data_IF_226159440603
#
_entry.id   IF_226159440603
#
_cell.length_a   1.000
_cell.length_b   1.000
_cell.length_c   1.000
_cell.angle_alpha   90.00
_cell.angle_beta   90.00
_cell.angle_gamma   90.00
#
_symmetry.space_group_name_H-M   'P 1'
#
loop_
_entity.id
_entity.type
_entity.pdbx_description
1 polymer ?
#
# COMPACT_ATOMS: atom_id res chain seq x y z
N UNK A 1 27.50 23.37 -10.11
CA UNK A 1 27.66 21.86 -9.69
C UNK A 1 26.78 21.02 -10.02
N UNK A 2 26.90 19.81 -10.10
CA UNK A 2 26.45 18.81 -11.16
C UNK A 2 25.36 18.25 -9.60
N UNK A 3 24.08 18.37 -10.61
CA UNK A 3 22.48 17.23 -10.13
C UNK A 3 22.55 16.33 -11.31
N UNK A 4 23.79 15.50 -11.76
CA UNK A 4 23.58 14.48 -12.49
C UNK A 4 23.51 13.59 -10.97
N UNK A 5 22.46 12.27 -11.10
CA UNK A 5 22.37 11.05 -10.49
C UNK A 5 21.00 11.49 -8.95
N UNK A 6 20.06 11.12 -9.73
CA UNK A 6 18.87 10.51 -9.11
C UNK A 6 18.12 10.14 -10.26
N UNK A 7 18.37 9.48 -11.22
CA UNK A 7 17.83 8.67 -12.22
C UNK A 7 16.98 7.48 -11.29
N UNK A 8 16.02 8.06 -10.31
CA UNK A 8 15.05 7.06 -9.54
C UNK A 8 14.50 5.92 -11.13
N UNK A 9 14.09 4.95 -10.77
CA UNK A 9 13.76 3.60 -11.63
C UNK A 9 12.40 4.36 -11.90
N UNK A 10 11.59 4.82 -10.76
CA UNK A 10 10.11 5.89 -11.52
C UNK A 10 10.54 7.08 -12.15
N UNK A 11 11.14 7.15 -12.89
CA UNK A 11 11.29 8.31 -14.23
C UNK A 11 11.37 7.83 -15.57
N UNK A 12 11.52 6.38 -14.89
CA UNK A 12 11.81 5.25 -16.95
C UNK A 12 10.26 4.81 -16.93
N UNK A 13 9.25 5.06 -16.08
CA UNK A 13 7.81 4.39 -16.16
C UNK A 13 7.17 5.41 -16.41
N UNK A 14 7.70 6.78 -15.24
CA UNK A 14 6.27 7.98 -15.48
C UNK A 14 6.70 8.56 -16.96
N UNK A 15 7.51 8.13 -18.13
CA UNK A 15 7.75 8.91 -19.26
C UNK A 15 6.58 8.78 -20.37
N UNK A 16 5.87 7.94 -20.13
CA UNK A 16 4.48 8.45 -20.82
C UNK A 16 2.91 9.25 -20.39
N UNK A 17 3.34 9.82 -19.01
CA UNK A 17 2.29 10.53 -18.56
C UNK A 17 2.87 11.83 -18.31
N UNK A 18 2.30 12.47 -18.85
CA UNK A 18 2.93 14.20 -19.12
C UNK A 18 3.09 14.58 -17.40
N UNK A 19 4.18 15.58 -17.01
CA UNK A 19 4.01 16.28 -16.05
C UNK A 19 3.31 16.84 -15.29
N UNK A 20 2.50 17.31 -16.40
CA UNK A 20 1.17 18.04 -15.95
C UNK A 20 -0.08 16.84 -14.89
N UNK A 21 -0.23 15.95 -15.54
CA UNK A 21 -0.39 14.80 -15.05
C UNK A 21 0.02 13.99 -14.07
N UNK A 22 1.25 14.19 -14.26
CA UNK A 22 2.00 13.55 -12.69
C UNK A 22 1.90 14.56 -11.74
N UNK A 23 1.66 15.72 -11.48
CA UNK A 23 1.44 16.98 -10.74
C UNK A 23 -0.26 16.86 -10.16
N UNK A 24 -1.06 16.88 -11.68
CA UNK A 24 -2.39 16.67 -11.46
C UNK A 24 -2.67 15.25 -10.67
N UNK A 25 -2.56 14.25 -10.36
CA UNK A 25 -1.94 12.98 -9.76
C UNK A 25 -1.77 13.35 -8.50
N UNK A 26 -0.48 13.91 -7.95
CA UNK A 26 -0.18 14.52 -6.98
C UNK A 26 -1.09 15.12 -6.37
N UNK A 27 -1.23 16.45 -6.38
CA UNK A 27 -2.77 17.21 -6.03
C UNK A 27 -4.11 16.83 -5.96
N UNK A 28 -4.21 16.15 -6.55
CA UNK A 28 -5.31 14.96 -6.28
C UNK A 28 -5.58 14.35 -5.63
N UNK A 29 -4.31 13.50 -4.88
CA UNK A 29 -4.00 12.68 -4.29
C UNK A 29 -4.08 12.73 -2.82
N UNK A 30 -3.57 14.03 -2.64
CA UNK A 30 -3.77 14.06 -0.96
C UNK A 30 -5.07 14.72 -0.61
N UNK A 31 -5.89 14.75 -1.79
CA UNK A 31 -7.05 15.49 -0.80
C UNK A 31 -8.23 14.50 -0.69
N UNK A 32 -8.52 13.33 -1.52
CA UNK A 32 -9.76 12.71 -2.11
C UNK A 32 -10.09 11.12 -2.64
N UNK A 33 -9.09 10.33 -2.66
CA UNK A 33 -9.15 8.88 -3.24
C UNK A 33 -8.99 8.28 -2.37
N UNK A 34 -9.99 7.00 -2.21
CA UNK A 34 -9.56 6.04 -1.75
C UNK A 34 -8.59 4.86 -2.78
N UNK A 35 -8.01 3.79 -1.88
CA UNK A 35 -6.90 2.65 -2.34
C UNK A 35 -7.55 2.15 -3.40
N UNK A 36 -8.88 2.11 -3.98
CA UNK A 36 -9.67 1.77 -5.20
C UNK A 36 -9.18 2.66 -6.59
N UNK A 37 -8.96 4.08 -6.64
CA UNK A 37 -9.33 4.82 -7.90
C UNK A 37 -7.43 5.03 -8.06
N UNK A 38 -6.61 4.88 -6.79
CA UNK A 38 -4.99 4.80 -6.67
C UNK A 38 -4.65 3.23 -7.84
N UNK A 39 -5.02 2.19 -7.48
CA UNK A 39 -5.18 1.07 -8.28
C UNK A 39 -5.66 0.72 -9.71
N UNK A 40 -7.26 1.76 -10.01
CA UNK A 40 -7.71 2.05 -10.89
C UNK A 40 -7.26 2.73 -11.98
N UNK A 41 -6.55 3.54 -11.59
CA UNK A 41 -5.35 4.34 -12.18
C UNK A 41 -4.26 3.87 -12.74
N UNK A 42 -3.61 3.13 -11.98
CA UNK A 42 -2.10 2.34 -12.37
C UNK A 42 -2.34 0.76 -13.02
N UNK A 43 -3.35 0.39 -13.07
CA UNK A 43 -3.38 -1.14 -14.03
C UNK A 43 -4.84 -0.55 -14.77
N UNK A 44 -5.59 0.09 -15.12
CA UNK A 44 -6.44 0.47 -15.97
C UNK A 44 -7.85 -0.57 -15.49
N UNK A 45 -7.62 -1.06 -14.45
CA UNK A 45 -8.87 -2.36 -14.28
C UNK A 45 -9.79 -2.01 -13.31
N UNK A 46 -11.06 -2.98 -12.89
CA UNK A 46 -11.87 -2.63 -11.48
C UNK A 46 -11.19 -3.65 -10.84
N UNK A 47 -10.60 -3.60 -9.50
CA UNK A 47 -10.32 -4.61 -8.88
C UNK A 47 -11.13 -5.44 -7.79
N UNK A 48 -11.04 -6.36 -8.17
CA UNK A 48 -11.26 -7.35 -6.85
C UNK A 48 -10.47 -6.99 -5.55
N UNK A 49 -11.13 -7.52 -4.73
CA UNK A 49 -11.18 -6.68 -3.28
C UNK A 49 -11.24 -7.86 -1.99
N UNK A 50 -10.62 -8.22 -1.18
CA UNK A 50 -10.26 -9.30 0.07
C UNK A 50 -9.89 -8.35 1.25
N UNK A 51 -10.86 -8.56 2.30
CA UNK A 51 -10.15 -7.68 3.32
C UNK A 51 -10.64 -8.21 4.54
N UNK A 52 -9.50 -7.99 5.62
CA UNK A 52 -8.98 -8.71 6.68
C UNK A 52 -9.00 -7.30 8.03
N UNK A 53 -9.92 -7.73 9.14
CA UNK A 53 -9.86 -6.44 10.19
C UNK A 53 -8.61 -6.73 11.48
N UNK A 54 -8.96 -6.37 12.61
CA UNK A 54 -7.92 -7.33 13.31
C UNK A 54 -6.63 -7.35 13.55
N UNK A 55 -5.70 -6.43 12.74
CA UNK A 55 -4.52 -7.24 12.57
C UNK A 55 -3.64 -6.18 12.51
N UNK A 56 -2.11 -6.06 13.18
CA UNK A 56 -1.53 -5.49 13.77
C UNK A 56 -0.51 -4.97 12.43
N UNK A 57 -0.89 -3.76 11.94
CA UNK A 57 -0.66 -3.07 10.66
C UNK A 57 1.31 -3.05 10.60
N UNK A 58 1.32 -2.56 11.44
CA UNK A 58 2.89 -1.88 11.61
C UNK A 58 4.20 -2.94 11.58
N UNK A 59 3.56 -4.55 11.97
CA UNK A 59 4.28 -5.63 11.95
C UNK A 59 4.10 -5.89 10.67
N UNK A 60 2.59 -6.18 10.58
CA UNK A 60 2.31 -6.82 8.67
C UNK A 60 3.28 -5.89 7.34
N UNK A 61 3.89 -4.71 7.79
CA UNK A 61 4.18 -3.81 6.63
C UNK A 61 5.80 -4.17 6.64
N UNK A 62 6.64 -4.49 7.92
CA UNK A 62 7.34 -4.43 7.65
C UNK A 62 7.95 -6.21 6.82
N UNK A 63 7.32 -7.11 7.63
CA UNK A 63 7.02 -8.51 6.85
C UNK A 63 6.60 -7.68 5.46
N UNK A 64 5.66 -7.68 5.22
CA UNK A 64 5.24 -7.10 3.77
C UNK A 64 6.62 -6.38 2.73
N UNK A 65 7.00 -5.46 3.38
CA UNK A 65 8.78 -5.45 2.97
C UNK A 65 9.78 -6.49 2.78
N UNK A 66 10.12 -7.18 3.52
CA UNK A 66 10.84 -8.13 3.78
C UNK A 66 10.41 -9.22 2.44
N UNK A 67 9.08 -9.66 2.48
CA UNK A 67 9.04 -10.73 1.72
C UNK A 67 8.54 -10.02 0.39
N UNK A 68 8.26 -8.85 -0.57
CA UNK A 68 8.03 -8.65 -1.48
C UNK A 68 8.83 -7.32 -1.95
N UNK A 69 9.75 -7.10 -1.08
CA UNK A 69 10.96 -5.80 -1.63
C UNK A 69 11.33 -5.37 -3.16
N UNK A 70 11.25 -6.80 -4.05
CA UNK A 70 11.77 -6.87 -5.62
C UNK A 70 10.72 -6.75 -6.22
N UNK A 71 9.34 -7.11 -5.59
CA UNK A 71 7.72 -7.08 -6.06
C UNK A 71 6.90 -5.57 -5.99
N UNK A 72 7.94 -5.01 -5.18
CA UNK A 72 7.16 -3.07 -4.81
C UNK A 72 7.25 -2.55 -6.27
N UNK A 73 6.06 -2.45 -6.77
CA UNK A 73 6.65 -0.87 -7.98
C UNK A 73 6.73 0.30 -6.91
N UNK A 74 5.97 1.07 -5.99
CA UNK A 74 5.62 1.85 -5.22
C UNK A 74 4.81 1.60 -3.46
N UNK A 75 5.35 2.48 -2.83
CA UNK A 75 4.51 2.62 -1.74
C UNK A 75 3.81 3.85 -1.27
N UNK A 76 2.79 4.41 -0.61
CA UNK A 76 2.17 5.40 -0.24
C UNK A 76 1.87 5.25 1.44
N UNK A 77 2.28 6.75 1.84
CA UNK A 77 1.97 6.39 3.52
C UNK A 77 0.90 8.07 3.49
N UNK A 78 -0.18 7.86 4.07
CA UNK A 78 -0.99 9.12 3.80
C UNK A 78 -1.45 8.92 5.72
N UNK A 79 -1.45 10.42 5.78
CA UNK A 79 -1.88 10.85 7.40
C UNK A 79 -2.62 12.11 7.27
N UNK A 80 -4.07 11.84 8.03
CA UNK A 80 -5.00 13.35 7.84
C UNK A 80 -5.41 13.79 9.04
N UNK A 81 -4.92 14.86 9.75
CA UNK A 81 -5.73 15.05 11.25
C UNK A 81 -7.13 16.41 10.66
N UNK A 82 -8.04 16.49 11.32
CA UNK A 82 -9.07 17.16 11.59
C UNK A 82 -8.24 18.01 12.18
N UNK A 83 -8.41 19.54 12.70
CA UNK A 83 -7.89 20.17 12.75
C UNK A 83 -8.63 20.91 13.99
N UNK A 84 -10.32 21.13 13.63
CA UNK A 84 -10.52 21.54 14.60
C UNK A 84 -11.69 20.57 15.66
N UNK A 85 -11.22 19.49 15.18
CA UNK A 85 -11.33 18.13 16.41
C UNK A 85 -10.01 18.14 17.07
N UNK A 86 -9.15 17.96 16.64
CA UNK A 86 -7.75 17.93 17.50
C UNK A 86 -7.97 16.30 16.91
N UNK A 87 -8.04 15.36 16.35
CA UNK A 87 -8.33 14.11 15.77
C UNK A 87 -8.24 13.51 14.59
N UNK A 88 -6.83 12.13 15.02
CA UNK A 88 -6.61 11.80 13.87
C UNK A 88 -7.38 11.09 13.02
N UNK A 89 -8.30 11.18 11.85
CA UNK A 89 -9.02 10.59 11.26
C UNK A 89 -8.73 9.68 9.67
N UNK A 90 -7.14 9.82 9.34
CA UNK A 90 -6.88 9.01 8.55
C UNK A 90 -5.71 8.74 8.56
N UNK A 91 -4.88 7.39 8.69
CA UNK A 91 -3.84 6.68 8.47
C UNK A 91 -3.71 5.52 7.29
N UNK A 92 -3.26 5.79 6.41
CA UNK A 92 -3.34 4.66 5.66
C UNK A 92 -1.95 4.28 4.69
N UNK A 93 -1.31 3.61 4.42
CA UNK A 93 0.06 2.80 3.96
C UNK A 93 -0.57 1.95 2.64
N UNK A 94 -0.33 2.74 1.34
CA UNK A 94 -0.97 1.24 0.22
C UNK A 94 1.12 0.73 -0.64
N UNK A 95 0.73 -0.56 -0.72
CA UNK A 95 2.06 -0.87 -1.47
C UNK A 95 1.15 -1.54 -2.64
N UNK A 96 1.85 -0.89 -3.81
CA UNK A 96 1.36 -1.34 -5.49
C UNK A 96 2.54 -2.25 -5.69
N UNK A 97 2.35 -3.84 -6.21
CA UNK A 97 2.96 -4.93 -6.60
C UNK A 97 3.08 -4.82 -8.15
N UNK A 98 3.82 -5.06 -8.83
CA UNK A 98 4.32 -5.77 -10.14
C UNK A 98 3.41 -6.49 -11.00
N UNK A 99 2.52 -7.39 -9.85
CA UNK A 99 1.69 -8.14 -10.44
C UNK A 99 0.29 -7.67 -10.75
N UNK A 100 0.23 -6.42 -10.62
CA UNK A 100 -1.14 -5.94 -10.96
C UNK A 100 -2.04 -5.92 -9.31
N UNK A 101 -1.23 -5.92 -8.02
CA UNK A 101 -1.86 -6.18 -6.97
C UNK A 101 -1.83 -4.56 -5.98
N UNK A 102 -2.62 -4.53 -5.23
CA UNK A 102 -2.08 -3.51 -4.25
C UNK A 102 -2.28 -3.87 -2.89
N UNK A 103 -1.57 -3.24 -1.46
CA UNK A 103 -2.16 -4.00 -0.09
C UNK A 103 -2.15 -2.22 -0.08
N UNK A 104 -3.04 -1.99 0.82
CA UNK A 104 -3.84 -1.24 2.01
C UNK A 104 -3.73 -1.83 3.15
N UNK A 105 -3.19 -0.69 3.51
CA UNK A 105 -3.61 -1.19 5.40
C UNK A 105 -4.24 0.34 5.99
N UNK A 106 -4.70 0.38 6.58
CA UNK A 106 -5.43 1.42 7.23
C UNK A 106 -5.10 0.81 8.99
N UNK A 107 -4.40 1.80 9.49
CA UNK A 107 -4.16 1.52 10.92
C UNK A 107 -5.09 2.42 11.99
N UNK A 108 -6.26 3.12 11.71
CA UNK A 108 -7.08 4.11 12.51
C UNK A 108 -8.37 2.77 12.64
N UNK A 109 -8.61 2.33 11.15
CA UNK A 109 -9.59 0.70 11.74
C UNK A 109 -8.95 -0.24 12.29
N UNK A 110 -7.66 -0.72 11.79
CA UNK A 110 -6.63 -1.98 12.03
C UNK A 110 -7.41 -2.83 11.05
N UNK A 111 -7.38 -2.67 9.35
CA UNK A 111 -7.54 -3.36 8.60
C UNK A 111 -6.41 -3.74 7.33
N UNK A 112 -6.71 -4.55 6.93
CA UNK A 112 -5.72 -4.86 5.07
C UNK A 112 -6.89 -5.28 4.26
N UNK A 113 -6.83 -4.84 3.10
CA UNK A 113 -7.15 -4.77 2.11
C UNK A 113 -6.45 -5.08 0.92
N UNK A 114 -6.36 -6.15 0.48
CA UNK A 114 -6.00 -6.51 -0.95
C UNK A 114 -7.06 -6.44 -2.10
N UNK A 115 -6.39 -5.64 -3.45
CA UNK A 115 -6.80 -5.19 -4.35
C UNK A 115 -6.18 -6.08 -5.64
N UNK A 116 -6.75 -5.87 -6.58
CA UNK A 116 -6.05 -7.36 -7.57
C UNK A 116 -6.69 -7.38 -9.28
N UNK A 117 -6.12 -7.44 -9.82
CA UNK A 117 -7.28 -7.92 -11.31
C UNK A 117 -7.24 -9.18 -11.37
N UNK A 118 -8.15 -9.43 -12.10
CA UNK A 118 -8.70 -11.61 -11.43
C UNK A 118 -7.24 -12.44 -11.89
N UNK A 119 -6.94 -11.99 -12.87
CA UNK A 119 -5.89 -12.94 -13.16
C UNK A 119 -4.79 -12.71 -12.21
N UNK A 120 -4.58 -12.71 -10.94
CA UNK A 120 -3.43 -12.61 -9.83
C UNK A 120 -4.25 -13.39 -8.90
N UNK A 121 -5.54 -13.63 -8.68
CA UNK A 121 -6.05 -15.01 -7.76
C UNK A 121 -4.36 -16.00 -6.84
N UNK A 122 -3.79 -16.34 -7.78
CA UNK A 122 -3.01 -17.38 -7.07
C UNK A 122 -2.03 -16.42 -6.33
N UNK A 123 -1.18 -15.63 -6.46
CA UNK A 123 -0.86 -14.61 -6.05
C UNK A 123 -1.25 -13.90 -4.91
N UNK A 124 -2.49 -13.37 -4.71
CA UNK A 124 -3.18 -13.00 -4.07
C UNK A 124 -3.11 -13.84 -2.74
N UNK A 125 -3.62 -15.51 -3.43
CA UNK A 125 -3.67 -16.42 -2.00
C UNK A 125 -2.36 -16.18 -1.31
N UNK A 126 -1.57 -16.65 -1.69
CA UNK A 126 -0.08 -16.45 -1.47
C UNK A 126 0.34 -15.14 -0.69
N UNK A 127 -0.02 -13.89 -0.48
CA UNK A 127 0.14 -13.03 0.19
C UNK A 127 -1.21 -13.14 1.46
N UNK A 128 -1.99 -13.65 0.92
CA UNK A 128 -3.02 -13.95 2.17
C UNK A 128 -2.52 -15.16 3.19
N UNK A 129 -1.95 -15.86 3.22
CA UNK A 129 -0.87 -16.91 3.62
C UNK A 129 -0.60 -16.35 4.38
N UNK A 130 0.73 -15.28 4.02
CA UNK A 130 1.50 -14.43 4.79
C UNK A 130 0.95 -13.17 5.93
N UNK A 131 -0.11 -12.78 5.04
CA UNK A 131 -0.66 -11.83 6.40
C UNK A 131 -1.47 -12.49 6.91
N UNK A 132 -2.10 -13.94 7.15
CA UNK A 132 -2.63 -14.78 8.06
C UNK A 132 -1.51 -15.16 9.38
N UNK A 133 -0.36 -15.54 8.53
CA UNK A 133 0.66 -16.11 9.38
C UNK A 133 0.96 -14.88 10.56
N UNK A 134 0.82 -13.47 9.87
CA UNK A 134 1.10 -12.63 10.70
C UNK A 134 0.09 -12.05 11.87
N UNK A 135 -1.10 -12.52 11.72
CA UNK A 135 -2.94 -12.21 12.30
C UNK A 135 -2.13 -13.11 13.79
N UNK A 136 -1.72 -14.18 14.02
CA UNK A 136 -1.23 -15.20 14.86
C UNK A 136 0.02 -15.57 15.52
N UNK A 137 1.17 -14.66 15.49
CA UNK A 137 2.14 -14.44 16.43
C UNK A 137 1.80 -13.52 17.49
N UNK A 138 1.21 -14.58 18.49
CA UNK A 138 1.34 -14.13 20.00
C UNK A 138 2.61 -12.97 20.39
N UNK A 139 2.62 -12.31 21.05
CA UNK A 139 3.65 -11.76 21.32
C UNK A 139 4.80 -13.04 22.22
N UNK A 140 5.87 -13.78 22.19
CA UNK A 140 6.12 -14.80 22.90
C UNK A 140 6.07 -14.06 24.50
N UNK A 141 5.02 -14.33 24.72
CA UNK A 141 5.17 -14.84 26.47
C UNK A 141 6.02 -16.57 26.57
N UNK A 142 7.56 -16.30 26.39
CA UNK A 142 8.13 -17.30 27.08
C UNK A 142 9.06 -16.63 27.19
N UNK A 143 9.21 -17.13 29.04
CA UNK A 143 10.67 -16.97 29.69
C UNK A 143 10.34 -15.72 30.42
N UNK A 144 9.97 -15.65 31.37
CA UNK A 144 10.18 -15.55 32.80
C UNK A 144 10.22 -17.12 33.50
N UNK A 145 11.39 -16.78 33.76
CA UNK A 145 12.17 -18.51 34.79
C UNK A 145 11.37 -18.04 36.12
#
# INVERSE_FOLDING_TARGET
MNNHELENPYSAKMRDLSLEVCLKIKDKFENQHSAYNLFCLFYGCIPQIETCYNLNCNRLIQKLRECYQEQIITQYYCRQYDIERDELIKTNFIILLTHEIAIHLNYLEQYVQILYSSTHIPEVRRIWSKVREIHFTKPDCQNSK
#
